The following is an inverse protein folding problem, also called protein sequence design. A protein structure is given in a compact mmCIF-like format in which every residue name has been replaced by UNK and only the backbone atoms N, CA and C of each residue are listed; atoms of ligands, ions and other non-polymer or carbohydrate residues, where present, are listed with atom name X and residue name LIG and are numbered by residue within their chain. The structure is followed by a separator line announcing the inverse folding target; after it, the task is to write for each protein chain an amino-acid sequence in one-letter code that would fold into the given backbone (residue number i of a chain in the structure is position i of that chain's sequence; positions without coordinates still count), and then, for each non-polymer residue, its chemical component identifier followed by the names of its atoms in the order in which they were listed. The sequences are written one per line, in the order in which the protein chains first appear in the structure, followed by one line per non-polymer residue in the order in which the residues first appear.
data_IF_442248562481
#
_entry.id   IF_442248562481
#
_cell.length_a   1.000
_cell.length_b   1.000
_cell.length_c   1.000
_cell.angle_alpha   90.00
_cell.angle_beta   90.00
_cell.angle_gamma   90.00
#
_symmetry.space_group_name_H-M   'P 1'
#
loop_
_entity.id
_entity.type
_entity.pdbx_description
1 polymer ?
#
# COMPACT_ATOMS: atom_id res chain seq x y z
N UNK A 1 17.45 -28.37 -53.36
CA UNK A 1 17.26 -29.28 -52.56
C UNK A 1 16.13 -28.10 -51.70
N UNK A 2 15.05 -29.24 -51.26
CA UNK A 2 14.06 -28.66 -50.35
C UNK A 2 14.19 -28.70 -48.77
N UNK A 3 14.04 -27.70 -48.33
CA UNK A 3 14.52 -27.12 -46.86
C UNK A 3 13.67 -28.45 -45.73
N UNK A 4 14.94 -29.44 -45.22
CA UNK A 4 13.99 -30.09 -43.77
C UNK A 4 13.71 -29.29 -43.04
N UNK A 5 12.14 -29.32 -42.04
CA UNK A 5 12.33 -28.41 -41.20
C UNK A 5 12.53 -29.62 -39.60
N UNK A 6 12.41 -29.18 -38.29
CA UNK A 6 12.34 -30.06 -37.67
C UNK A 6 10.85 -30.73 -37.42
N UNK A 7 10.78 -31.63 -37.05
CA UNK A 7 9.64 -32.13 -36.42
C UNK A 7 8.36 -31.32 -35.76
N UNK A 8 7.23 -31.35 -36.65
CA UNK A 8 6.62 -30.43 -35.52
C UNK A 8 5.10 -31.28 -35.55
N UNK A 9 4.93 -32.09 -34.21
CA UNK A 9 3.61 -33.14 -33.93
C UNK A 9 3.31 -32.40 -33.29
N UNK A 10 1.99 -31.18 -33.03
CA UNK A 10 1.44 -31.23 -31.64
C UNK A 10 0.55 -32.20 -30.63
N UNK A 11 0.35 -32.93 -31.18
CA UNK A 11 -0.38 -33.40 -31.01
C UNK A 11 0.12 -35.17 -30.64
N UNK A 12 1.04 -35.11 -30.70
CA UNK A 12 2.24 -36.23 -29.83
C UNK A 12 1.89 -36.21 -28.64
N UNK A 13 1.55 -37.37 -28.24
CA UNK A 13 1.40 -38.26 -26.61
C UNK A 13 2.50 -38.69 -26.13
N UNK A 14 3.40 -38.36 -24.77
CA UNK A 14 4.12 -39.10 -24.29
C UNK A 14 3.89 -40.02 -23.46
N UNK A 15 4.94 -40.94 -23.71
CA UNK A 15 4.28 -42.56 -22.89
C UNK A 15 4.45 -41.95 -21.46
N UNK A 16 5.63 -40.99 -21.21
CA UNK A 16 5.76 -40.62 -19.42
C UNK A 16 5.92 -39.33 -19.64
N UNK A 17 4.84 -38.62 -19.06
CA UNK A 17 5.35 -37.59 -19.03
C UNK A 17 6.22 -36.51 -18.28
N UNK A 18 7.08 -35.48 -18.89
CA UNK A 18 8.44 -35.18 -17.91
C UNK A 18 7.63 -34.52 -16.54
N UNK A 19 8.56 -34.71 -15.54
CA UNK A 19 8.71 -34.04 -14.44
C UNK A 19 7.99 -32.19 -14.95
N UNK A 20 7.40 -31.46 -14.14
CA UNK A 20 7.43 -30.07 -14.88
C UNK A 20 8.35 -29.28 -14.18
N UNK A 21 9.17 -29.42 -13.35
CA UNK A 21 10.49 -29.35 -12.58
C UNK A 21 11.28 -28.98 -13.38
N UNK A 22 11.35 -30.33 -14.74
CA UNK A 22 12.45 -29.89 -15.73
C UNK A 22 12.27 -29.65 -17.13
N UNK A 23 10.57 -28.66 -16.86
CA UNK A 23 10.36 -27.31 -18.04
C UNK A 23 10.57 -26.13 -17.95
N UNK A 24 11.49 -26.19 -16.57
CA UNK A 24 12.13 -24.43 -16.15
C UNK A 24 13.81 -24.54 -15.93
N UNK A 25 14.30 -24.09 -16.55
CA UNK A 25 15.76 -23.66 -15.81
C UNK A 25 16.14 -23.56 -14.76
N UNK A 26 16.93 -24.64 -13.94
CA UNK A 26 17.38 -24.76 -12.92
C UNK A 26 17.44 -23.45 -12.26
N UNK A 27 18.12 -22.12 -12.78
CA UNK A 27 18.10 -20.86 -12.02
C UNK A 27 16.77 -20.28 -12.26
N UNK A 28 15.83 -21.02 -12.81
CA UNK A 28 14.24 -19.92 -12.46
C UNK A 28 13.85 -19.31 -11.23
N UNK A 29 13.77 -18.68 -11.21
CA UNK A 29 12.89 -17.21 -9.83
C UNK A 29 12.01 -18.47 -9.28
N UNK A 30 11.30 -19.11 -9.74
CA UNK A 30 10.15 -19.79 -9.00
C UNK A 30 10.78 -20.94 -8.02
N UNK A 31 12.30 -21.31 -8.54
CA UNK A 31 12.45 -22.18 -7.49
C UNK A 31 13.62 -21.39 -6.80
N UNK A 32 14.03 -20.28 -6.95
CA UNK A 32 14.73 -19.35 -5.93
C UNK A 32 13.62 -18.42 -5.11
N UNK A 33 12.56 -18.44 -5.20
CA UNK A 33 10.94 -18.23 -4.43
C UNK A 33 10.96 -18.97 -3.61
N UNK A 34 10.79 -20.43 -4.40
CA UNK A 34 10.92 -22.08 -2.73
C UNK A 34 11.60 -21.96 -2.09
N UNK A 35 12.67 -21.89 -2.63
CA UNK A 35 14.12 -22.00 -1.40
C UNK A 35 13.94 -21.05 -0.60
N UNK A 36 13.49 -19.54 -0.62
CA UNK A 36 13.76 -18.69 0.28
C UNK A 36 12.40 -19.01 0.97
N UNK A 37 11.60 -18.95 0.47
CA UNK A 37 10.24 -19.61 1.69
C UNK A 37 10.48 -20.41 2.75
N UNK A 38 11.13 -21.32 2.37
CA UNK A 38 11.17 -22.43 2.98
C UNK A 38 12.25 -22.57 3.98
N UNK A 39 12.94 -21.06 3.62
CA UNK A 39 14.07 -20.96 4.97
C UNK A 39 12.68 -19.57 6.25
N UNK A 40 12.21 -19.37 5.53
CA UNK A 40 11.18 -18.32 6.59
C UNK A 40 10.45 -19.06 7.48
N UNK A 41 10.60 -18.65 8.36
CA UNK A 41 9.20 -18.86 9.58
C UNK A 41 8.29 -19.32 9.28
N UNK A 42 7.05 -20.04 8.93
CA UNK A 42 5.63 -19.95 8.22
C UNK A 42 5.31 -20.47 9.37
N UNK A 43 5.44 -20.22 11.00
CA UNK A 43 4.94 -21.33 11.72
C UNK A 43 3.47 -19.88 12.42
N UNK A 44 3.49 -18.82 12.20
CA UNK A 44 2.34 -18.23 12.23
C UNK A 44 0.95 -18.34 10.99
N UNK A 45 1.69 -19.01 10.14
CA UNK A 45 0.60 -19.46 9.08
C UNK A 45 0.15 -20.59 9.12
N UNK A 46 1.03 -21.48 9.50
CA UNK A 46 0.65 -23.29 9.40
C UNK A 46 -0.19 -23.63 11.03
N UNK A 47 0.09 -23.16 12.29
CA UNK A 47 -0.67 -23.40 13.09
C UNK A 47 -2.01 -23.04 13.00
N UNK A 48 -2.54 -22.34 12.05
CA UNK A 48 -3.93 -22.07 12.27
C UNK A 48 -4.61 -23.51 11.45
N UNK A 49 -3.90 -24.06 10.49
CA UNK A 49 -4.48 -25.31 10.10
C UNK A 49 -3.87 -26.20 10.85
N UNK A 50 -3.25 -26.59 11.79
CA UNK A 50 -2.84 -27.50 13.08
C UNK A 50 -4.17 -28.24 13.88
N UNK A 51 -5.05 -27.00 14.01
CA UNK A 51 -6.07 -26.80 15.37
C UNK A 51 -7.32 -27.49 14.87
N UNK A 52 -7.30 -27.69 13.36
CA UNK A 52 -8.54 -27.80 12.30
C UNK A 52 -8.66 -29.37 12.21
N UNK A 53 -9.27 -30.11 13.28
CA UNK A 53 -9.34 -31.91 13.26
C UNK A 53 -10.34 -32.36 12.26
N UNK A 54 -11.29 -31.12 11.42
CA UNK A 54 -12.54 -31.59 10.83
C UNK A 54 -12.81 -31.08 9.55
N UNK A 55 -13.25 -31.74 8.98
CA UNK A 55 -13.32 -31.01 7.23
C UNK A 55 -12.48 -31.37 5.75
N UNK A 56 -13.00 -30.94 4.99
CA UNK A 56 -12.21 -31.56 3.72
C UNK A 56 -11.16 -31.09 3.86
N UNK A 57 -9.62 -31.48 3.49
CA UNK A 57 -8.33 -31.43 3.66
C UNK A 57 -8.02 -29.84 2.85
N UNK A 58 -7.63 -28.90 3.76
CA UNK A 58 -7.34 -27.86 3.30
C UNK A 58 -5.57 -27.90 2.18
N UNK A 59 -6.25 -27.02 1.06
CA UNK A 59 -4.69 -26.68 0.56
C UNK A 59 -3.08 -26.20 1.21
N UNK A 60 -2.63 -27.07 0.71
CA UNK A 60 -0.99 -27.06 1.74
C UNK A 60 -0.89 -25.52 2.07
N UNK A 61 -0.23 -24.56 3.48
CA UNK A 61 -0.53 -23.19 3.60
C UNK A 61 1.07 -22.87 3.05
N UNK A 62 1.80 -23.34 2.87
CA UNK A 62 3.18 -23.38 2.59
C UNK A 62 3.02 -23.32 0.55
N UNK A 63 2.22 -23.90 0.22
CA UNK A 63 2.28 -24.10 -1.38
C UNK A 63 1.26 -22.76 -1.95
N UNK A 64 0.56 -22.43 -0.80
CA UNK A 64 -0.56 -21.26 -1.15
C UNK A 64 0.63 -19.96 -0.82
N UNK A 65 1.59 -20.22 0.24
CA UNK A 65 2.33 -18.84 0.03
C UNK A 65 3.46 -18.09 -1.08
N UNK A 66 3.99 -19.77 -1.15
CA UNK A 66 4.88 -19.82 -2.23
C UNK A 66 4.66 -19.49 -3.46
N UNK A 67 3.14 -19.67 -3.94
CA UNK A 67 2.03 -19.23 -5.18
C UNK A 67 1.74 -17.74 -4.86
N UNK A 68 1.91 -17.42 -3.83
CA UNK A 68 1.03 -15.71 -3.63
C UNK A 68 2.49 -14.73 -4.21
N UNK A 69 3.67 -15.30 -3.15
CA UNK A 69 4.33 -14.49 -3.17
C UNK A 69 5.45 -14.19 -4.17
N UNK A 70 5.73 -15.41 -5.60
CA UNK A 70 5.78 -15.85 -6.52
C UNK A 70 4.72 -14.75 -7.71
N UNK A 71 3.27 -14.79 -7.40
CA UNK A 71 2.47 -14.42 -8.27
C UNK A 71 3.37 -12.40 -8.10
N UNK A 72 3.04 -12.01 -7.07
CA UNK A 72 3.69 -10.66 -6.40
C UNK A 72 5.40 -10.58 -7.45
N UNK A 73 6.09 -11.26 -7.06
CA UNK A 73 7.18 -11.29 -7.70
C UNK A 73 6.97 -10.92 -9.41
N UNK A 74 6.37 -11.89 -9.93
CA UNK A 74 5.71 -11.50 -11.57
C UNK A 74 4.45 -10.53 -11.43
N UNK A 75 4.50 -10.13 -10.97
CA UNK A 75 3.27 -8.67 -11.17
C UNK A 75 2.05 -9.09 -11.24
N UNK A 76 1.90 -10.59 -10.89
CA UNK A 76 0.13 -11.24 -10.91
C UNK A 76 -0.48 -10.63 -9.44
N UNK A 77 -1.87 -9.78 -9.05
CA UNK A 77 -2.04 -9.23 -7.76
C UNK A 77 -3.22 -10.15 -7.35
N UNK A 78 -3.95 -9.73 -8.33
CA UNK A 78 -5.68 -10.59 -8.86
C UNK A 78 -5.61 -12.12 -8.12
N UNK A 79 -6.32 -12.26 -7.65
CA UNK A 79 -6.60 -13.68 -7.20
C UNK A 79 -6.91 -14.66 -8.40
N UNK A 80 -8.19 -13.87 -9.08
CA UNK A 80 -8.41 -14.48 -10.40
C UNK A 80 -7.51 -14.55 -11.39
N UNK A 81 -6.74 -13.70 -11.17
CA UNK A 81 -5.43 -14.02 -12.44
C UNK A 81 -4.15 -15.19 -11.89
N UNK A 82 -4.05 -14.88 -10.38
CA UNK A 82 -3.53 -16.42 -10.17
C UNK A 82 -4.05 -17.62 -10.30
N UNK A 83 -5.43 -18.09 -10.04
CA UNK A 83 -5.96 -18.87 -10.30
C UNK A 83 -5.74 -19.14 -12.11
N UNK A 84 -6.03 -18.07 -12.86
CA UNK A 84 -5.61 -18.77 -14.43
C UNK A 84 -4.35 -19.04 -14.57
N UNK A 85 -3.18 -18.20 -13.73
CA UNK A 85 -2.18 -19.05 -14.22
C UNK A 85 -1.40 -20.07 -13.55
N UNK A 86 -2.34 -20.85 -12.39
CA UNK A 86 -2.32 -22.20 -11.67
C UNK A 86 -2.38 -22.82 -13.01
N UNK A 87 -3.20 -22.35 -13.77
CA UNK A 87 -3.65 -23.93 -14.76
C UNK A 87 -3.05 -23.71 -16.30
N UNK A 88 -2.49 -22.23 -16.77
CA UNK A 88 -1.90 -21.93 -18.04
C UNK A 88 -0.05 -22.09 -17.88
N UNK A 89 0.57 -21.73 -16.62
CA UNK A 89 1.83 -21.62 -16.60
C UNK A 89 2.41 -21.97 -16.16
N UNK A 90 3.51 -22.69 -16.34
CA UNK A 90 4.28 -23.81 -15.86
C UNK A 90 4.88 -23.84 -14.47
N UNK A 91 5.49 -22.53 -14.30
CA UNK A 91 6.16 -22.26 -12.92
C UNK A 91 4.86 -22.24 -12.15
N UNK A 92 3.71 -21.50 -12.46
CA UNK A 92 2.65 -21.96 -11.07
C UNK A 92 2.19 -23.16 -10.46
N UNK A 93 2.67 -23.83 -11.87
CA UNK A 93 2.16 -25.42 -11.70
C UNK A 93 3.16 -26.30 -11.14
N UNK A 94 4.21 -26.17 -11.10
CA UNK A 94 5.15 -26.23 -10.27
C UNK A 94 5.21 -26.14 -8.95
N UNK A 95 5.32 -24.70 -8.69
CA UNK A 95 4.74 -24.36 -7.36
C UNK A 95 3.95 -24.93 -6.70
N UNK A 96 2.65 -24.98 -7.31
CA UNK A 96 1.17 -25.82 -7.03
C UNK A 96 1.40 -26.89 -6.76
N UNK A 97 2.47 -27.68 -7.27
CA UNK A 97 2.64 -29.28 -7.31
C UNK A 97 1.50 -29.46 -8.06
N UNK A 98 1.16 -28.97 -9.22
CA UNK A 98 -0.42 -29.22 -10.16
C UNK A 98 -1.95 -29.01 -9.47
N UNK A 99 -1.54 -28.72 -8.15
CA UNK A 99 -3.13 -27.96 -7.95
C UNK A 99 -3.48 -26.56 -8.17
N UNK A 100 -4.81 -26.56 -8.30
CA UNK A 100 -5.30 -25.60 -9.06
C UNK A 100 -6.24 -24.96 -7.63
N UNK A 101 -6.26 -24.25 -6.58
CA UNK A 101 -7.12 -23.47 -5.38
C UNK A 101 -7.75 -22.25 -6.44
N UNK A 102 -8.99 -22.59 -6.03
CA UNK A 102 -9.92 -20.95 -6.65
C UNK A 102 -9.19 -19.97 -6.06
N UNK A 103 -9.89 -18.85 -7.19
CA UNK A 103 -10.02 -17.24 -7.00
C UNK A 103 -10.26 -16.96 -5.14
N UNK A 104 -11.12 -17.87 -5.01
CA UNK A 104 -11.43 -17.26 -3.47
C UNK A 104 -10.58 -18.00 -2.32
N UNK A 105 -10.44 -18.96 -2.23
CA UNK A 105 -9.50 -20.14 -1.62
C UNK A 105 -7.95 -18.85 -1.73
N UNK A 106 -7.50 -18.49 -2.61
CA UNK A 106 -6.63 -17.63 -2.90
C UNK A 106 -6.63 -16.14 -2.07
N UNK A 107 -7.63 -15.48 -2.65
CA UNK A 107 -7.97 -14.14 -1.73
C UNK A 107 -8.20 -14.56 -0.24
N UNK A 108 -8.94 -15.88 0.37
CA UNK A 108 -9.28 -15.73 1.86
C UNK A 108 -7.89 -15.92 2.60
N UNK A 109 -6.59 -17.11 2.02
CA UNK A 109 -5.57 -17.02 2.56
C UNK A 109 -4.92 -15.82 2.69
N UNK A 110 -4.55 -14.94 2.04
CA UNK A 110 -4.16 -13.47 1.37
C UNK A 110 -4.75 -12.78 2.72
N UNK A 111 -6.08 -13.16 3.14
CA UNK A 111 -6.67 -12.02 3.72
C UNK A 111 -6.45 -12.37 5.42
N UNK A 112 -6.77 -13.87 5.38
CA UNK A 112 -6.40 -14.64 6.69
C UNK A 112 -4.68 -14.48 7.47
N UNK A 113 -4.17 -14.35 6.61
CA UNK A 113 -2.60 -14.47 6.62
C UNK A 113 -1.94 -13.04 6.48
N UNK A 114 -2.55 -12.12 5.97
CA UNK A 114 -1.80 -10.78 5.82
C UNK A 114 -1.04 -10.57 6.87
N UNK A 115 -1.00 -10.65 8.41
CA UNK A 115 -0.37 -10.05 9.35
C UNK A 115 1.33 -11.19 9.03
N UNK A 116 1.26 -12.28 9.33
CA UNK A 116 2.77 -13.20 9.09
C UNK A 116 2.39 -12.98 7.36
N UNK A 117 2.09 -12.20 6.61
CA UNK A 117 2.87 -12.46 5.48
C UNK A 117 3.96 -11.21 5.41
N UNK A 118 3.19 -9.74 6.44
CA UNK A 118 3.54 -8.66 6.63
C UNK A 118 5.15 -9.01 7.13
N UNK A 119 4.99 -9.75 8.19
CA UNK A 119 6.23 -10.23 8.90
C UNK A 119 7.79 -10.58 7.93
N UNK A 120 7.37 -11.57 6.97
CA UNK A 120 8.07 -11.60 5.68
C UNK A 120 8.89 -10.60 5.54
N UNK A 121 8.99 -9.37 5.58
CA UNK A 121 9.42 -8.23 5.09
C UNK A 121 11.27 -7.78 5.80
N UNK A 122 10.75 -8.07 7.63
CA UNK A 122 11.59 -7.99 7.96
C UNK A 122 13.32 -9.96 8.23
N UNK A 123 11.84 -10.62 7.81
CA UNK A 123 12.54 -11.91 7.66
C UNK A 123 13.30 -12.10 5.96
N UNK A 124 13.41 -11.65 5.14
CA UNK A 124 13.64 -11.45 4.31
C UNK A 124 14.82 -10.72 3.99
N UNK A 125 14.93 -9.54 5.00
CA UNK A 125 15.92 -8.94 5.33
C UNK A 125 16.82 -9.00 5.97
N UNK A 126 16.86 -10.04 6.85
CA UNK A 126 17.76 -10.51 7.54
C UNK A 126 18.61 -11.53 7.00
N UNK A 127 18.04 -12.37 5.78
CA UNK A 127 18.43 -12.98 5.31
C UNK A 127 19.48 -12.81 4.05
N UNK A 128 18.77 -11.52 3.65
CA UNK A 128 19.91 -10.65 2.88
C UNK A 128 20.90 -10.33 3.26
N UNK A 129 20.83 -9.78 4.82
CA UNK A 129 22.27 -9.57 5.69
C UNK A 129 22.93 -10.56 5.97
N UNK A 130 22.75 -11.97 5.59
CA UNK A 130 23.56 -13.02 5.82
C UNK A 130 24.18 -13.36 4.69
N UNK A 131 23.92 -13.21 3.11
CA UNK A 131 24.14 -12.40 1.65
C UNK A 131 25.03 -11.03 2.08
N UNK A 132 25.69 -10.31 3.23
CA UNK A 132 26.34 -9.38 2.67
C UNK A 132 25.60 -8.14 2.45
N UNK A 133 24.33 -8.11 1.80
CA UNK A 133 23.20 -7.12 1.55
C UNK A 133 22.12 -7.06 2.21
N UNK A 134 21.53 -5.95 2.87
CA UNK A 134 21.74 -4.22 2.81
C UNK A 134 23.15 -4.25 2.87
N UNK A 135 23.49 -2.58 2.69
CA UNK A 135 24.14 -1.69 3.19
C UNK A 135 23.67 -0.73 3.49
N UNK A 136 23.46 -0.49 4.84
CA UNK A 136 23.04 0.18 5.68
C UNK A 136 23.85 1.86 5.80
N UNK A 137 24.24 2.34 4.77
CA UNK A 137 24.82 3.54 4.69
C UNK A 137 24.72 4.56 4.14
N UNK A 138 24.20 4.53 3.17
CA UNK A 138 23.36 5.38 2.24
C UNK A 138 22.44 4.80 1.84
N UNK A 139 21.11 6.05 2.55
CA UNK A 139 19.54 6.07 2.18
C UNK A 139 18.88 6.49 1.78
N UNK A 140 18.01 6.76 0.71
CA UNK A 140 17.11 7.69 0.29
C UNK A 140 15.78 7.36 0.32
N UNK A 141 14.90 8.00 0.95
CA UNK A 141 13.78 8.51 0.86
C UNK A 141 12.92 8.59 -0.03
N UNK A 142 12.11 7.74 -0.48
CA UNK A 142 10.73 8.74 -1.29
C UNK A 142 9.29 8.54 -0.71
N UNK A 143 8.23 9.38 -1.25
CA UNK A 143 6.62 8.79 -1.29
C UNK A 143 6.40 8.89 -2.07
N UNK A 144 5.10 8.06 -2.41
CA UNK A 144 4.39 7.86 -3.94
C UNK A 144 2.96 7.53 -3.36
N UNK A 145 2.29 8.04 -4.35
CA UNK A 145 0.93 7.93 -3.96
C UNK A 145 0.37 6.71 -5.06
N UNK A 146 -0.35 5.97 -4.19
CA UNK A 146 -0.75 4.26 -4.66
C UNK A 146 -2.33 4.54 -4.55
N UNK A 147 -2.87 4.14 -5.43
CA UNK A 147 -4.79 4.04 -5.73
C UNK A 147 -5.32 3.39 -4.64
N UNK A 148 -6.20 3.89 -3.91
CA UNK A 148 -7.41 2.63 -2.75
C UNK A 148 -8.17 1.99 -4.26
N UNK A 149 -8.51 1.01 -3.47
CA UNK A 149 -9.43 0.06 -3.77
C UNK A 149 -10.97 1.00 -3.77
N UNK A 150 -11.15 2.01 -4.20
CA UNK A 150 -12.62 2.96 -4.08
C UNK A 150 -12.13 3.76 -5.03
N UNK A 151 -13.85 4.45 -5.65
CA UNK A 151 -14.03 5.68 -6.31
C UNK A 151 -13.93 6.90 -5.57
N UNK A 152 -13.02 8.18 -6.46
CA UNK A 152 -13.17 9.75 -6.09
C UNK A 152 -14.82 10.16 -5.72
N UNK A 153 -15.44 9.63 -6.78
CA UNK A 153 -16.77 9.59 -6.86
C UNK A 153 -17.67 9.13 -5.72
N UNK A 154 -16.99 8.28 -4.92
CA UNK A 154 -17.29 7.84 -3.19
C UNK A 154 -17.52 8.62 -2.30
N UNK A 155 -16.47 9.51 -2.59
CA UNK A 155 -16.25 10.79 -1.40
C UNK A 155 -17.30 11.33 -1.39
N UNK A 156 -17.56 11.98 -0.21
CA UNK A 156 -18.87 13.58 -0.25
C UNK A 156 -18.05 14.27 1.15
N UNK A 157 -17.85 15.06 0.73
CA UNK A 157 -17.48 16.46 1.90
C UNK A 157 -18.40 16.80 2.90
N UNK A 158 -17.61 17.39 4.07
CA UNK A 158 -18.59 17.78 5.07
C UNK A 158 -19.91 18.23 5.16
N UNK A 159 -19.23 19.66 4.54
CA UNK A 159 -20.55 20.56 4.43
C UNK A 159 -21.54 20.14 3.43
N UNK A 160 -21.25 19.33 2.54
CA UNK A 160 -22.42 18.63 1.40
C UNK A 160 -22.91 17.30 2.21
N UNK A 161 -22.52 16.91 3.07
CA UNK A 161 -22.76 16.08 4.03
C UNK A 161 -23.85 16.67 4.99
N UNK A 162 -23.66 18.02 5.68
CA UNK A 162 -24.61 18.67 6.69
C UNK A 162 -25.97 18.88 5.53
N UNK A 163 -25.51 19.57 4.51
CA UNK A 163 -26.51 19.59 3.27
C UNK A 163 -27.64 18.89 3.32
N UNK A 164 -27.08 17.41 3.20
CA UNK A 164 -27.90 16.70 2.03
C UNK A 164 -28.55 15.52 3.74
N UNK A 165 -27.70 15.92 5.07
CA UNK A 165 -28.55 15.73 6.09
C UNK A 165 -29.81 15.93 6.50
N UNK A 166 -29.73 17.43 5.92
CA UNK A 166 -30.83 18.18 6.11
C UNK A 166 -31.86 18.15 5.31
N UNK A 167 -31.78 17.85 3.79
CA UNK A 167 -32.62 17.65 2.77
C UNK A 167 -33.31 15.80 3.22
N UNK A 168 -32.22 15.14 3.48
CA UNK A 168 -33.27 13.48 3.76
C UNK A 168 -33.99 13.46 4.98
N UNK A 169 -33.58 14.30 6.02
CA UNK A 169 -34.57 14.26 7.35
C UNK A 169 -35.89 15.09 6.84
N UNK A 170 -35.80 15.88 5.60
CA UNK A 170 -37.11 16.62 5.97
C UNK A 170 -37.93 15.19 4.42
N UNK A 171 -37.35 14.82 3.81
CA UNK A 171 -37.53 13.66 2.96
C UNK A 171 -38.49 12.50 3.45
N UNK A 172 -37.54 12.12 4.65
CA UNK A 172 -38.00 11.34 5.30
C UNK A 172 -39.20 11.22 6.23
N UNK A 173 -39.01 12.58 6.72
CA UNK A 173 -40.63 13.32 7.52
C UNK A 173 -41.64 13.49 6.51
N UNK A 174 -41.75 13.99 5.82
CA UNK A 174 -42.61 13.95 4.72
C UNK A 174 -42.93 12.48 3.75
N UNK A 175 -42.52 11.61 4.26
CA UNK A 175 -42.77 10.64 4.01
C UNK A 175 -43.56 9.64 4.89
N UNK A 176 -42.98 9.94 5.91
CA UNK A 176 -43.47 9.51 7.31
C UNK A 176 -44.73 10.20 7.27
N UNK A 177 -45.22 11.36 6.99
CA UNK A 177 -46.54 12.13 7.30
C UNK A 177 -47.97 11.66 6.28
N UNK A 178 -46.96 11.08 4.79
CA UNK A 178 -47.58 10.51 3.56
C UNK A 178 -48.27 9.29 4.54
N UNK A 179 -47.08 8.39 4.88
CA UNK A 179 -47.96 6.76 5.20
C UNK A 179 -48.61 7.09 6.24
N UNK A 180 -48.42 8.11 7.30
CA UNK A 180 -49.83 8.13 8.54
C UNK A 180 -51.39 8.67 8.30
N UNK A 181 -51.45 9.59 6.61
CA UNK A 181 -52.28 9.80 6.42
C UNK A 181 -53.09 9.02 5.66
N UNK A 182 -51.94 7.72 4.88
CA UNK A 182 -52.23 6.93 4.05
C UNK A 182 -53.26 5.71 5.16
N UNK A 183 -52.39 5.57 6.14
CA UNK A 183 -53.07 4.66 7.13
C UNK A 183 -53.97 5.01 7.87
N UNK A 184 -54.36 6.33 8.02
CA UNK A 184 -55.49 6.80 8.53
C UNK A 184 -56.63 6.86 7.50
N UNK A 185 -56.21 7.13 6.05
CA UNK A 185 -57.56 6.72 5.41
C UNK A 185 -57.92 5.23 5.25
N UNK A 186 -56.87 4.32 5.17
CA UNK A 186 -57.13 3.05 5.16
C UNK A 186 -57.90 2.15 6.64
N UNK A 187 -57.47 3.12 7.45
CA UNK A 187 -58.08 2.63 9.05
C UNK A 187 -59.88 2.92 9.28
N UNK A 188 -60.02 4.28 8.08
CA UNK A 188 -61.06 5.01 8.10
C UNK A 188 -62.15 4.18 7.18
N UNK A 189 -61.27 3.73 6.42
CA UNK A 189 -62.46 2.66 5.06
C UNK A 189 -61.83 0.96 5.37
N UNK A 190 -61.27 0.52 6.27
CA UNK A 190 -61.00 -0.69 6.44
C UNK A 190 -60.88 -1.28 7.89
N UNK A 191 -61.09 -0.22 8.71
CA UNK A 191 -60.77 -0.70 10.06
C UNK A 191 -59.13 -1.07 10.77
N UNK A 192 -59.16 -1.24 11.59
CA UNK A 192 -57.77 -1.15 12.44
C UNK A 192 -57.06 -2.41 12.60
N UNK A 193 -57.57 -3.67 12.02
CA UNK A 193 -56.67 -5.12 12.18
C UNK A 193 -55.97 -5.53 10.80
N UNK A 194 -55.73 -4.43 10.24
CA UNK A 194 -54.87 -4.99 8.91
C UNK A 194 -53.89 -3.79 9.06
N UNK A 195 -52.80 -3.99 9.61
CA UNK A 195 -51.47 -3.29 9.71
C UNK A 195 -50.44 -3.89 8.86
N UNK A 196 -50.16 -3.55 7.44
CA UNK A 196 -49.05 -3.93 6.68
C UNK A 196 -47.87 -3.37 7.27
N UNK A 197 -47.02 -3.59 8.27
CA UNK A 197 -45.82 -3.57 8.99
C UNK A 197 -44.62 -3.35 8.13
N UNK A 198 -44.75 -3.26 6.98
CA UNK A 198 -43.54 -3.31 5.89
C UNK A 198 -43.62 -1.69 5.52
N UNK A 199 -42.77 -1.03 6.66
CA UNK A 199 -42.06 0.46 5.64
C UNK A 199 -41.78 0.30 3.98
N UNK A 200 -42.39 1.45 3.51
CA UNK A 200 -41.93 1.30 1.71
C UNK A 200 -40.23 1.48 1.40
N UNK A 201 -40.04 0.58 0.36
CA UNK A 201 -38.52 0.23 -0.36
C UNK A 201 -37.88 1.56 -0.28
N UNK A 202 -38.85 2.59 -0.51
CA UNK A 202 -38.14 4.38 -0.25
C UNK A 202 -37.85 4.49 0.65
N UNK A 203 -38.41 4.43 1.86
CA UNK A 203 -38.06 5.17 3.03
C UNK A 203 -36.58 4.66 3.67
N UNK A 204 -36.95 3.19 3.60
CA UNK A 204 -35.74 2.00 4.31
C UNK A 204 -34.56 2.74 3.21
N UNK A 205 -34.39 2.83 2.13
CA UNK A 205 -33.15 3.34 1.53
C UNK A 205 -33.12 4.83 1.70
N UNK A 206 -33.74 5.46 2.37
CA UNK A 206 -33.50 6.89 2.37
C UNK A 206 -32.77 6.59 4.06
N UNK A 207 -33.61 6.02 4.91
CA UNK A 207 -32.99 6.36 6.16
C UNK A 207 -31.94 5.39 5.96
N UNK A 208 -31.48 4.22 5.91
CA UNK A 208 -29.84 3.45 5.18
C UNK A 208 -29.02 4.67 4.75
N UNK A 209 -29.49 5.27 3.63
CA UNK A 209 -28.65 6.70 3.51
C UNK A 209 -28.24 7.52 4.30
N UNK A 210 -29.59 8.08 5.01
CA UNK A 210 -29.08 9.05 6.49
C UNK A 210 -28.20 8.50 7.59
N UNK A 211 -28.61 6.99 7.93
CA UNK A 211 -27.40 6.49 8.58
C UNK A 211 -25.72 6.18 8.46
N UNK A 212 -25.83 5.94 6.81
CA UNK A 212 -24.54 5.77 6.48
C UNK A 212 -23.70 7.80 6.37
N UNK A 213 -24.58 9.06 6.49
CA UNK A 213 -24.11 10.26 6.59
C UNK A 213 -23.60 10.40 7.54
N UNK A 214 -24.33 10.07 8.88
CA UNK A 214 -24.87 10.28 10.63
C UNK A 214 -23.40 9.80 10.72
N UNK A 215 -22.74 8.42 10.36
CA UNK A 215 -21.62 7.59 11.01
C UNK A 215 -20.71 8.28 10.04
N UNK A 216 -20.77 8.94 8.71
CA UNK A 216 -19.52 9.51 7.93
C UNK A 216 -19.10 11.00 8.66
N UNK A 217 -20.22 11.34 9.29
CA UNK A 217 -20.39 13.15 9.72
C UNK A 217 -19.52 12.40 11.07
N UNK A 218 -19.67 11.88 12.05
CA UNK A 218 -19.27 11.28 13.24
C UNK A 218 -17.63 11.00 12.65
N UNK A 219 -17.17 9.79 12.19
CA UNK A 219 -16.03 9.86 11.91
C UNK A 219 -14.80 11.16 11.47
N UNK A 220 -15.60 11.92 10.69
CA UNK A 220 -14.80 13.63 10.29
C UNK A 220 -14.61 14.06 11.59
N UNK A 221 -15.69 14.15 12.27
CA UNK A 221 -15.95 15.00 13.65
C UNK A 221 -14.93 14.14 14.89
N UNK A 222 -14.62 13.44 14.60
CA UNK A 222 -13.57 12.09 15.81
C UNK A 222 -12.29 12.94 14.79
N UNK A 223 -12.04 12.29 14.01
CA UNK A 223 -10.56 12.84 13.24
C UNK A 223 -10.46 14.27 13.16
N UNK A 224 -11.23 15.62 13.74
CA UNK A 224 -10.83 16.68 13.58
C UNK A 224 -10.07 16.61 15.03
N UNK A 225 -10.92 16.21 15.76
CA UNK A 225 -10.87 16.18 17.81
C UNK A 225 -9.44 15.65 17.68
N UNK A 226 -9.09 14.24 17.12
CA UNK A 226 -7.82 13.63 17.25
C UNK A 226 -6.55 14.68 16.77
N UNK A 227 -6.49 15.22 15.28
CA UNK A 227 -5.75 15.99 14.65
C UNK A 227 -5.74 17.31 15.81
N UNK A 228 -6.63 17.95 16.64
CA UNK A 228 -6.67 19.07 17.08
C UNK A 228 -5.67 18.70 18.74
N UNK A 229 -6.38 17.77 19.08
CA UNK A 229 -5.53 17.32 20.29
C UNK A 229 -4.05 17.04 20.13
N UNK A 230 -3.56 16.49 18.95
CA UNK A 230 -1.83 16.27 18.30
C UNK A 230 -1.60 17.65 18.03
N UNK A 231 -2.43 18.50 18.10
CA UNK A 231 -1.77 19.91 17.79
C UNK A 231 -1.97 21.08 19.07
N UNK A 232 -1.95 20.41 20.44
CA UNK A 232 -2.69 20.66 21.37
C UNK A 232 -3.10 22.09 21.42
N UNK A 233 -4.70 22.05 20.73
CA UNK A 233 -5.51 22.59 20.55
C UNK A 233 -6.96 22.54 21.50
N UNK A 234 -7.45 23.40 22.00
CA UNK A 234 -8.74 22.82 22.65
C UNK A 234 -10.03 22.14 21.72
N UNK A 235 -10.53 21.32 22.32
CA UNK A 235 -11.38 20.56 21.75
C UNK A 235 -12.87 20.70 21.27
N UNK A 236 -13.11 22.16 21.80
CA UNK A 236 -14.23 22.80 21.58
C UNK A 236 -13.97 23.59 20.17
N UNK A 237 -12.89 24.24 19.35
CA UNK A 237 -12.81 24.79 18.26
C UNK A 237 -12.20 23.36 16.88
N UNK A 238 -12.23 21.75 17.27
CA UNK A 238 -12.03 21.12 16.46
C UNK A 238 -13.51 20.80 15.90
N UNK A 239 -13.61 21.44 14.95
CA UNK A 239 -14.69 21.01 13.62
C UNK A 239 -14.26 20.96 12.76
N UNK A 240 -14.84 19.73 11.93
CA UNK A 240 -14.10 19.47 10.54
C UNK A 240 -14.29 20.72 9.64
N UNK A 241 -13.14 20.77 8.31
CA UNK A 241 -13.19 21.80 7.46
C UNK A 241 -14.16 21.49 6.81
N UNK A 242 -15.36 22.10 5.99
CA UNK A 242 -16.12 21.85 5.07
C UNK A 242 -15.20 21.00 3.74
N UNK A 243 -14.22 21.54 3.65
CA UNK A 243 -13.66 20.36 2.96
C UNK A 243 -13.63 18.98 3.13
N UNK A 244 -13.39 18.92 4.19
CA UNK A 244 -12.54 17.78 4.65
C UNK A 244 -13.57 16.47 4.03
N UNK A 245 -12.74 15.41 3.19
CA UNK A 245 -13.71 14.53 2.75
C UNK A 245 -13.87 12.78 3.10
N UNK A 246 -14.77 12.41 2.98
CA UNK A 246 -15.19 11.10 3.31
C UNK A 246 -15.34 10.04 2.53
N UNK A 247 -14.81 8.88 2.45
CA UNK A 247 -15.01 7.97 0.85
C UNK A 247 -15.76 6.81 1.64
N UNK A 248 -17.03 6.56 1.01
CA UNK A 248 -17.93 5.32 1.73
C UNK A 248 -17.54 3.68 1.44
N UNK A 249 -16.32 3.86 0.06
CA UNK A 249 -15.93 2.80 0.53
C UNK A 249 -14.62 2.23 0.78
N UNK A 250 -13.44 3.22 1.25
CA UNK A 250 -12.87 3.04 2.00
C UNK A 250 -12.40 4.30 2.59
N UNK A 251 -13.39 4.32 3.72
CA UNK A 251 -13.10 5.80 4.93
C UNK A 251 -11.84 5.84 5.28
N UNK A 252 -10.82 4.93 5.10
CA UNK A 252 -9.47 5.19 5.66
C UNK A 252 -8.56 6.03 4.44
N UNK A 253 -8.62 6.11 3.28
CA UNK A 253 -8.37 6.16 2.48
C UNK A 253 -8.50 8.16 2.06
N UNK A 254 -7.45 8.89 1.58
CA UNK A 254 -7.63 10.28 1.47
C UNK A 254 -7.25 10.36 -0.21
N UNK A 255 -8.74 11.85 -0.42
CA UNK A 255 -7.90 12.48 -1.75
C UNK A 255 -6.50 12.82 -1.82
N UNK A 256 -5.50 12.59 -2.27
CA UNK A 256 -3.95 13.14 -2.85
C UNK A 256 -3.54 13.82 -4.13
N UNK A 257 -3.37 14.49 -4.22
CA UNK A 257 -2.25 14.81 -5.33
C UNK A 257 -1.25 14.15 -6.19
N UNK A 258 -1.81 13.97 -6.92
CA UNK A 258 -1.05 12.85 -7.92
C UNK A 258 -0.06 13.58 -9.02
N UNK A 259 0.70 12.91 -9.92
CA UNK A 259 1.46 13.49 -10.94
C UNK A 259 0.11 14.00 -12.38
N UNK A 260 -0.86 12.51 -12.26
CA UNK A 260 -2.19 12.70 -12.96
C UNK A 260 -3.39 13.18 -12.70
N UNK A 261 -2.76 14.33 -11.52
CA UNK A 261 -4.29 14.61 -10.98
C UNK A 261 -4.50 13.96 -9.45
N UNK A 262 -5.92 14.55 -9.11
CA UNK A 262 -6.45 13.65 -7.91
C UNK A 262 -6.81 12.26 -7.92
N UNK A 263 -6.28 11.67 -6.78
CA UNK A 263 -6.65 10.43 -6.51
C UNK A 263 -6.97 10.10 -5.32
N UNK A 264 -7.87 9.10 -4.79
CA UNK A 264 -8.04 8.43 -3.89
C UNK A 264 -6.76 7.55 -3.58
N UNK A 265 -6.59 7.53 -2.33
CA UNK A 265 -5.21 6.60 -1.90
C UNK A 265 -4.67 6.82 -1.14
N UNK A 266 -3.67 6.01 -0.52
CA UNK A 266 -2.86 5.99 0.31
C UNK A 266 -1.29 6.58 -0.44
N UNK A 267 -0.56 7.36 0.95
CA UNK A 267 0.83 7.45 0.74
C UNK A 267 1.73 6.49 1.37
N UNK A 268 2.18 5.56 0.00
CA UNK A 268 3.39 5.15 0.39
C UNK A 268 4.52 5.95 0.32
N UNK A 269 5.60 4.95 1.99
CA UNK A 269 6.85 5.33 2.15
C UNK A 269 7.54 4.40 1.71
N UNK A 270 9.30 4.57 1.06
CA UNK A 270 10.07 3.24 1.24
C UNK A 270 11.20 4.35 1.81
N UNK A 271 12.16 3.52 2.44
CA UNK A 271 13.70 4.20 2.25
C UNK A 271 14.66 2.67 1.77
N UNK A 272 15.15 3.06 1.16
CA UNK A 272 15.94 2.41 -0.53
C UNK A 272 17.64 2.51 -0.05
N UNK A 273 18.53 1.44 0.31
CA UNK A 273 19.73 1.59 -0.08
C UNK A 273 20.11 1.42 -1.88
N UNK A 274 21.80 1.98 -1.08
CA UNK A 274 22.77 1.93 -2.96
C UNK A 274 22.40 0.38 -3.59
N UNK A 275 21.84 -0.70 -3.24
CA UNK A 275 21.77 -1.82 -3.58
C UNK A 275 20.25 -2.06 -4.19
N UNK A 276 19.45 -0.73 -4.38
CA UNK A 276 17.93 -0.74 -4.83
C UNK A 276 17.40 -1.88 -3.44
N UNK A 277 17.42 -2.09 -2.22
CA UNK A 277 16.84 -3.32 -1.19
C UNK A 277 16.22 -2.17 -0.64
N UNK A 278 14.81 -2.01 -0.30
CA UNK A 278 13.32 -1.68 0.53
C UNK A 278 14.41 -1.79 1.96
N UNK A 279 14.92 -1.16 2.83
CA UNK A 279 15.33 -1.61 4.23
C UNK A 279 14.06 -1.17 5.25
N UNK A 280 13.12 0.45 4.92
CA UNK A 280 12.11 0.91 5.30
C UNK A 280 10.72 0.45 4.43
N UNK A 281 9.73 0.54 5.28
CA UNK A 281 8.37 0.66 4.29
C UNK A 281 6.90 1.02 5.30
N UNK A 282 6.61 2.14 4.44
CA UNK A 282 5.22 2.63 5.50
C UNK A 282 4.38 3.10 4.37
N UNK A 283 3.09 2.70 5.27
CA UNK A 283 1.90 3.38 4.32
C UNK A 283 1.18 4.34 5.16
N UNK A 284 0.95 5.25 4.75
CA UNK A 284 0.36 6.83 5.34
C UNK A 284 -0.69 7.24 5.13
N UNK A 285 -1.62 8.35 5.69
CA UNK A 285 -3.17 8.87 4.90
C UNK A 285 -2.70 10.85 5.17
N UNK A 286 -0.99 10.60 5.57
CA UNK A 286 -0.86 12.14 5.07
C UNK A 286 -0.67 12.08 3.98
N UNK A 287 -1.22 13.74 2.93
CA UNK A 287 -1.20 13.71 1.85
C UNK A 287 0.23 14.32 1.04
N UNK A 288 1.16 14.49 1.91
CA UNK A 288 2.21 15.29 1.77
C UNK A 288 3.59 14.53 3.02
N UNK A 289 4.80 14.36 2.49
CA UNK A 289 5.79 13.51 3.14
C UNK A 289 6.56 14.79 4.23
N UNK A 290 5.69 15.68 4.70
CA UNK A 290 6.77 16.39 5.69
C UNK A 290 7.11 15.80 7.50
N UNK A 291 5.80 15.23 7.22
CA UNK A 291 5.45 14.44 9.18
C UNK A 291 6.20 12.99 8.94
N UNK A 292 6.71 12.45 7.49
CA UNK A 292 7.06 11.04 7.50
C UNK A 292 8.72 11.00 7.62
N UNK A 293 9.59 12.18 7.95
CA UNK A 293 11.03 12.02 7.83
C UNK A 293 11.48 11.42 9.15
N UNK A 294 11.01 11.22 9.98
CA UNK A 294 11.25 10.94 11.77
C UNK A 294 10.74 9.81 11.94
N UNK A 295 9.44 9.22 11.11
CA UNK A 295 8.68 8.50 11.22
C UNK A 295 9.78 7.15 10.31
N UNK A 296 9.81 7.22 9.25
CA UNK A 296 10.68 6.90 8.81
C UNK A 296 12.31 5.98 9.19
N UNK A 297 12.53 7.20 10.14
CA UNK A 297 14.37 6.93 10.28
C UNK A 297 14.00 5.73 11.52
N UNK A 298 13.04 5.86 12.43
CA UNK A 298 12.27 5.15 13.25
C UNK A 298 11.95 3.55 12.11
N UNK A 299 11.44 3.49 11.62
CA UNK A 299 11.16 2.21 10.51
C UNK A 299 12.06 1.58 10.16
N UNK A 300 13.33 2.35 9.55
CA UNK A 300 14.67 1.63 9.28
C UNK A 300 15.27 0.96 10.39
N UNK A 301 14.98 1.34 11.38
CA UNK A 301 15.82 0.65 12.63
C UNK A 301 15.41 -0.31 12.95
N UNK A 302 13.64 -0.04 13.18
CA UNK A 302 13.10 -1.21 13.73
C UNK A 302 12.89 -2.36 12.55
N UNK A 303 13.11 -2.02 11.32
CA UNK A 303 12.84 -3.33 9.83
C UNK A 303 13.98 -3.75 9.85
N UNK A 304 15.06 -2.89 9.29
CA UNK A 304 16.79 -3.21 9.10
C UNK A 304 17.27 -3.44 10.19
N UNK A 305 17.22 -3.03 11.25
CA UNK A 305 18.03 -3.18 12.45
C UNK A 305 19.21 -2.57 12.76
N UNK A 306 19.39 -1.05 11.67
CA UNK A 306 20.43 -0.10 11.92
C UNK A 306 20.07 0.90 11.64
N UNK A 307 21.04 1.74 11.85
CA UNK A 307 20.47 3.58 11.71
C UNK A 307 21.62 4.01 10.44
N UNK A 308 21.12 4.53 9.23
CA UNK A 308 21.93 4.97 8.16
C UNK A 308 22.47 5.95 8.33
N UNK A 309 23.72 6.17 8.20
CA UNK A 309 25.04 6.97 7.94
C UNK A 309 24.73 8.08 7.21
N UNK A 310 24.19 8.42 5.93
CA UNK A 310 23.57 9.48 5.12
C UNK A 310 22.28 8.75 5.26
N UNK A 311 21.07 10.14 4.85
CA UNK A 311 20.07 10.30 4.58
C UNK A 311 19.92 11.22 3.68
N UNK A 312 18.69 10.63 2.25
CA UNK A 312 18.60 11.55 1.40
C UNK A 312 17.63 12.09 1.07
N UNK A 313 16.71 12.80 0.89
CA UNK A 313 15.46 13.14 0.80
C UNK A 313 14.91 13.85 -0.14
N UNK A 314 13.82 14.00 -0.78
CA UNK A 314 13.36 14.84 -1.49
C UNK A 314 12.62 16.47 -0.86
N UNK A 315 12.46 17.38 -1.39
CA UNK A 315 11.67 18.83 -0.79
C UNK A 315 10.47 18.51 -0.23
N UNK A 316 9.54 17.47 -0.35
CA UNK A 316 8.48 16.86 0.61
C UNK A 316 8.69 16.83 1.58
N UNK A 317 9.97 16.52 2.22
CA UNK A 317 10.60 15.98 3.65
C UNK A 317 10.74 17.54 4.32
N UNK A 318 11.42 18.35 3.35
CA UNK A 318 12.21 19.31 4.00
C UNK A 318 10.79 20.31 5.03
N UNK A 319 11.23 20.45 6.22
CA UNK A 319 10.66 21.74 7.25
C UNK A 319 11.38 21.93 8.40
N UNK A 320 11.02 23.06 8.82
CA UNK A 320 12.12 23.40 10.02
C UNK A 320 12.18 22.39 10.92
N UNK A 321 11.23 21.47 11.14
CA UNK A 321 10.80 20.80 12.58
C UNK A 321 12.02 19.43 12.04
N UNK A 322 11.58 19.17 10.85
CA UNK A 322 12.41 18.00 10.31
C UNK A 322 13.90 18.77 10.72
N UNK A 323 14.51 19.69 9.86
CA UNK A 323 15.64 19.88 9.80
C UNK A 323 16.27 19.68 11.23
N UNK A 324 15.44 20.32 12.21
CA UNK A 324 15.97 20.90 13.42
C UNK A 324 15.59 19.07 14.62
N UNK A 325 15.18 18.22 14.17
CA UNK A 325 15.09 17.08 14.49
C UNK A 325 16.28 16.29 14.30
N UNK A 326 16.66 16.38 12.85
CA UNK A 326 17.51 15.09 12.08
C UNK A 326 19.10 15.84 12.58
N UNK A 327 19.24 16.95 12.86
CA UNK A 327 20.31 18.03 13.06
C UNK A 327 20.96 17.19 14.94
N UNK A 328 19.75 17.00 15.49
CA UNK A 328 20.14 16.17 16.82
C UNK A 328 20.36 14.88 16.83
N UNK A 329 20.54 13.94 15.51
CA UNK A 329 20.99 13.29 15.43
C UNK A 329 21.95 12.58 14.99
N UNK A 330 23.27 11.02 14.77
CA UNK A 330 24.34 11.14 14.04
C UNK A 330 24.29 11.05 12.56
N UNK A 331 23.09 11.09 11.72
CA UNK A 331 22.35 10.90 10.42
C UNK A 331 23.07 12.16 9.43
N UNK A 332 24.05 12.02 8.46
CA UNK A 332 24.61 13.26 8.13
C UNK A 332 23.15 13.30 6.83
N UNK A 333 22.51 14.37 7.26
CA UNK A 333 21.13 14.36 6.34
C UNK A 333 21.34 15.26 4.73
N UNK A 334 21.01 14.99 3.76
CA UNK A 334 20.69 16.21 2.60
C UNK A 334 19.09 15.81 1.81
N UNK A 335 18.23 16.90 2.15
CA UNK A 335 17.60 17.00 2.13
C UNK A 335 17.48 18.52 1.00
N UNK A 336 16.46 17.94 0.14
CA UNK A 336 16.19 19.15 -0.78
C UNK A 336 15.69 20.21 0.08
N UNK A 337 15.94 21.48 -0.24
CA UNK A 337 15.06 22.72 0.08
C UNK A 337 13.97 23.28 -0.59
N UNK A 338 14.07 22.60 -2.16
CA UNK A 338 12.93 23.77 -3.18
C UNK A 338 13.20 22.23 -3.78
N UNK A 339 11.93 22.41 -4.48
CA UNK A 339 11.45 21.28 -5.79
C UNK A 339 11.91 21.78 -6.77
N UNK A 340 13.07 20.94 -7.48
CA UNK A 340 13.85 21.14 -8.97
C UNK A 340 12.57 20.67 -9.91
N UNK A 341 12.82 21.42 -11.17
CA UNK A 341 11.99 21.22 -12.08
C UNK A 341 12.77 20.22 -12.75
N UNK A 342 12.50 19.60 -13.75
CA UNK A 342 12.74 18.45 -14.28
C UNK A 342 14.03 19.14 -15.64
N UNK A 343 15.04 18.74 -15.24
CA UNK A 343 16.31 19.55 -16.35
C UNK A 343 16.97 20.62 -15.59
N UNK A 344 16.60 21.17 -14.82
CA UNK A 344 16.67 22.45 -13.70
C UNK A 344 18.06 21.59 -13.38
N UNK A 345 19.56 22.47 -13.37
CA UNK A 345 20.66 22.24 -12.72
C UNK A 345 20.66 23.56 -11.69
N UNK A 346 21.61 22.37 -10.37
CA UNK A 346 21.44 23.13 -9.13
C UNK A 346 22.35 24.82 -9.68
N UNK A 347 21.95 25.86 -9.44
CA UNK A 347 22.86 26.69 -9.29
C UNK A 347 23.88 27.30 -8.59
N UNK A 348 25.27 27.67 -8.66
CA UNK A 348 26.66 27.50 -8.48
C UNK A 348 26.37 28.01 -6.99
N UNK A 349 27.28 27.37 -5.93
CA UNK A 349 27.43 27.33 -4.51
C UNK A 349 27.69 29.19 -4.12
N UNK A 350 27.25 29.50 -3.49
CA UNK A 350 27.26 30.72 -3.29
C UNK A 350 28.38 30.97 -2.60
N UNK A 351 29.28 31.79 -2.81
CA UNK A 351 31.09 32.28 -2.26
C UNK A 351 30.56 33.06 -0.99
N UNK A 352 31.50 32.60 0.20
CA UNK A 352 31.86 33.24 1.34
C UNK A 352 31.20 32.76 2.33
N UNK A 353 31.28 32.93 3.53
CA UNK A 353 30.56 32.23 4.34
C UNK A 353 29.08 32.66 4.58
N UNK A 354 28.67 31.52 5.88
CA UNK A 354 26.86 31.85 5.87
C UNK A 354 26.55 32.68 6.56
N UNK A 355 25.73 33.75 6.26
CA UNK A 355 25.35 34.79 7.53
C UNK A 355 24.95 34.45 8.92
N UNK A 356 25.34 35.35 10.03
CA UNK A 356 25.40 34.71 11.25
C UNK A 356 23.28 34.13 11.31
N UNK A 357 22.79 34.94 10.79
CA UNK A 357 21.41 34.60 11.08
C UNK A 357 20.67 33.50 9.93
N UNK A 358 21.82 32.97 9.23
CA UNK A 358 21.46 31.98 8.85
C UNK A 358 20.48 30.82 9.51
N UNK A 359 19.27 31.12 8.60
CA UNK A 359 18.50 29.68 9.11
C UNK A 359 18.94 28.10 8.73
N UNK A 360 18.53 27.01 9.58
CA UNK A 360 18.89 25.80 9.14
C UNK A 360 18.75 25.29 8.19
N UNK A 361 17.60 25.69 7.33
CA UNK A 361 17.36 25.46 5.59
C UNK A 361 18.20 26.29 4.90
N UNK A 362 18.62 27.73 5.52
CA UNK A 362 19.77 27.94 4.26
C UNK A 362 20.99 27.17 4.50
N UNK A 363 21.33 26.61 6.01
CA UNK A 363 22.27 25.74 5.85
C UNK A 363 22.72 24.46 5.21
N UNK A 364 21.33 23.82 4.92
CA UNK A 364 20.95 22.53 4.47
C UNK A 364 21.15 22.94 2.80
N UNK A 365 20.61 24.09 2.44
CA UNK A 365 20.73 24.44 0.65
C UNK A 365 22.26 24.56 0.53
N UNK A 366 23.20 25.19 1.54
CA UNK A 366 24.44 25.60 1.07
C UNK A 366 25.10 24.17 1.28
N UNK A 367 24.66 23.35 1.71
CA UNK A 367 25.25 21.78 2.11
C UNK A 367 25.03 20.93 0.47
N UNK A 368 24.31 21.25 -0.09
CA UNK A 368 23.56 20.64 -1.19
C UNK A 368 24.10 21.38 -2.63
N UNK A 369 24.51 22.71 -2.24
CA UNK A 369 25.69 23.39 -3.75
C UNK A 369 27.30 22.76 -3.36
N UNK A 370 27.05 22.20 -2.30
CA UNK A 370 29.12 22.47 -2.43
C UNK A 370 29.22 21.17 -3.29
N UNK A 371 30.16 21.17 -4.09
CA UNK A 371 30.95 19.89 -4.51
C UNK A 371 30.33 18.59 -3.98
N UNK A 372 30.86 17.86 -2.86
CA UNK A 372 30.75 16.53 -2.68
C UNK A 372 29.07 16.44 -1.57
N UNK A 373 28.48 17.65 -1.58
CA UNK A 373 27.09 17.50 -1.19
C UNK A 373 26.31 17.08 -2.72
N UNK A 374 26.29 17.98 -3.75
CA UNK A 374 25.80 18.24 -4.78
C UNK A 374 25.54 16.94 -5.24
N UNK A 375 27.22 16.15 -4.95
CA UNK A 375 27.60 14.60 -5.58
C UNK A 375 26.73 13.32 -4.44
N UNK A 376 26.78 13.35 -3.36
CA UNK A 376 25.71 12.48 -2.44
C UNK A 376 24.33 12.89 -2.76
N UNK A 377 23.87 14.02 -3.17
CA UNK A 377 22.71 14.13 -3.13
C UNK A 377 21.71 13.64 -4.84
N UNK A 378 22.71 13.89 -5.51
CA UNK A 378 22.72 13.81 -7.22
C UNK A 378 22.44 11.68 -7.26
N UNK A 379 23.08 10.99 -6.26
CA UNK A 379 22.88 9.10 -5.81
C UNK A 379 21.05 8.77 -5.91
N UNK A 380 20.42 9.87 -5.08
CA UNK A 380 19.18 9.72 -4.38
C UNK A 380 18.42 9.55 -5.89
N UNK A 381 18.36 10.32 -6.91
CA UNK A 381 17.37 9.64 -8.55
C UNK A 381 17.72 7.97 -8.69
N UNK A 382 18.87 7.67 -8.61
CA UNK A 382 19.83 6.41 -9.05
C UNK A 382 19.24 5.73 -8.07
N UNK A 383 19.03 5.71 -6.54
CA UNK A 383 18.83 4.88 -5.78
C UNK A 383 17.16 4.74 -5.11
N UNK A 384 16.30 5.15 -5.57
CA UNK A 384 15.37 5.02 -4.83
C UNK A 384 14.05 5.38 -6.12
N UNK A 385 13.82 6.53 -7.34
CA UNK A 385 13.52 6.45 -7.91
C UNK A 385 13.29 5.11 -9.46
N UNK A 386 14.15 4.01 -9.37
CA UNK A 386 13.84 3.29 -10.25
C UNK A 386 13.17 1.83 -9.41
N UNK A 387 13.00 1.82 -7.66
CA UNK A 387 12.63 1.17 -6.98
C UNK A 387 11.01 1.43 -7.23
N UNK A 388 10.43 2.93 -7.37
CA UNK A 388 8.94 3.13 -7.33
C UNK A 388 8.63 2.94 -8.64
N UNK A 389 10.03 2.98 -9.77
CA UNK A 389 9.61 2.45 -11.21
C UNK A 389 9.37 0.65 -11.40
N UNK A 390 10.10 0.32 -10.53
CA UNK A 390 10.23 -1.08 -10.77
C UNK A 390 8.98 -2.03 -10.24
N UNK A 391 7.89 -1.49 -9.02
CA UNK A 391 6.96 -1.53 -8.39
C UNK A 391 5.99 -0.71 -9.40
N UNK A 392 5.92 0.54 -9.57
CA UNK A 392 4.40 0.85 -10.17
C UNK A 392 4.34 0.56 -12.10
N UNK A 393 5.07 0.56 -12.66
CA UNK A 393 5.73 0.18 -14.05
C UNK A 393 5.85 -0.80 -14.52
N UNK A 394 6.97 -1.75 -14.21
CA UNK A 394 7.36 -2.84 -14.56
C UNK A 394 6.49 -4.16 -14.03
N UNK A 395 6.22 -4.37 -12.65
CA UNK A 395 5.64 -5.09 -11.99
C UNK A 395 3.71 -4.35 -12.23
N UNK A 396 3.68 -3.39 -12.15
CA UNK A 396 2.04 -2.81 -12.52
C UNK A 396 1.07 -2.95 -11.42
N UNK A 397 1.95 -2.86 -10.22
CA UNK A 397 0.94 -2.31 -8.88
C UNK A 397 1.08 -0.50 -8.65
N UNK A 398 -0.31 -0.31 -9.20
CA UNK A 398 -0.70 1.05 -9.19
C UNK A 398 -2.04 1.32 -7.98
N UNK A 399 -2.41 0.09 -7.87
CA UNK A 399 -3.50 0.18 -7.11
C UNK A 399 -3.47 -1.12 -5.96
N UNK A 400 -3.96 -0.50 -4.85
CA UNK A 400 -4.24 -1.44 -3.82
C UNK A 400 -5.40 -2.61 -3.97
N UNK A 401 -5.27 -3.33 -3.69
CA UNK A 401 -6.87 -4.47 -3.67
C UNK A 401 -7.20 -4.34 -2.41
N UNK A 402 -6.67 -4.14 -1.12
CA UNK A 402 -7.60 -4.49 0.31
C UNK A 402 -8.04 -3.02 0.66
N UNK A 403 -8.54 -3.02 1.47
CA UNK A 403 -9.57 -1.75 1.80
C UNK A 403 -9.23 -1.38 3.40
N UNK A 404 -8.38 -0.23 4.13
CA UNK A 404 -8.17 -0.10 5.28
C UNK A 404 -7.00 0.80 5.44
N UNK A 405 -6.49 0.87 6.29
CA UNK A 405 -5.02 1.25 6.38
C UNK A 405 -4.15 0.20 6.93
N UNK A 406 -4.48 -0.42 7.59
CA UNK A 406 -3.93 -1.91 8.38
C UNK A 406 -3.29 -3.04 7.10
N UNK A 407 -4.58 -3.17 6.40
CA UNK A 407 -4.68 -4.28 5.46
C UNK A 407 -3.67 -3.86 4.36
N UNK A 408 -4.21 -2.00 3.79
CA UNK A 408 -3.25 -1.71 3.25
C UNK A 408 -1.49 -1.78 3.05
N UNK A 409 -1.48 -1.28 4.73
CA UNK A 409 0.32 -1.60 4.86
C UNK A 409 0.51 -3.18 4.88
N UNK A 410 0.14 -4.20 5.32
CA UNK A 410 0.00 -5.67 4.79
C UNK A 410 0.64 -5.93 3.80
N UNK A 411 -0.24 -5.17 2.26
CA UNK A 411 -0.66 -5.34 1.30
C UNK A 411 1.19 -4.93 0.33
N UNK A 412 0.91 -3.30 1.04
CA UNK A 412 2.14 -2.85 0.46
C UNK A 412 3.90 -3.41 1.26
N UNK A 413 3.64 -4.34 2.43
CA UNK A 413 4.59 -4.95 3.03
C UNK A 413 4.91 -6.38 2.05
N UNK A 414 4.00 -6.84 1.69
CA UNK A 414 4.49 -8.15 0.61
C UNK A 414 4.49 -7.56 -0.74
N UNK A 415 4.46 -6.20 -1.28
CA UNK A 415 5.13 -6.06 -2.03
C UNK A 415 6.32 -5.80 -2.15
N UNK A 416 6.83 -5.00 -1.05
CA UNK A 416 7.94 -4.50 -0.80
C UNK A 416 9.05 -5.84 -0.81
N UNK A 417 8.38 -6.56 0.20
CA UNK A 417 9.16 -7.90 0.56
C UNK A 417 9.66 -8.45 -1.39
N UNK A 418 8.69 -8.75 -1.87
CA UNK A 418 8.88 -9.31 -3.09
C UNK A 418 9.59 -8.45 -4.35
N UNK A 419 9.83 -7.54 -3.82
CA UNK A 419 10.69 -6.27 -4.28
C UNK A 419 12.07 -6.78 -3.95
N UNK A 420 12.74 -6.95 -2.46
CA UNK A 420 13.92 -7.02 -2.01
C UNK A 420 14.00 -8.61 -2.70
N UNK A 421 12.81 -9.93 -2.71
CA UNK A 421 13.57 -10.99 -2.90
C UNK A 421 14.01 -10.86 -4.79
N UNK A 422 13.29 -10.03 -5.47
CA UNK A 422 13.63 -10.09 -6.71
C UNK A 422 15.40 -9.13 -7.08
N UNK A 423 15.79 -9.01 -6.18
CA UNK A 423 16.96 -8.07 -5.90
C UNK A 423 17.55 -9.19 -5.32
N UNK A 424 17.56 -9.71 -4.51
CA UNK A 424 18.22 -10.47 -3.94
C UNK A 424 18.48 -11.72 -5.17
N UNK A 425 17.41 -12.37 -5.60
CA UNK A 425 17.75 -13.12 -7.05
C UNK A 425 18.80 -12.66 -7.94
N UNK A 426 18.62 -11.57 -8.07
CA UNK A 426 19.83 -10.59 -9.37
C UNK A 426 20.89 -10.93 -8.72
N UNK A 427 20.87 -10.80 -7.36
CA UNK A 427 23.10 -10.52 -7.12
C UNK A 427 23.25 -12.46 -6.53
N UNK A 428 22.11 -12.98 -6.59
CA UNK A 428 22.11 -14.16 -6.56
C UNK A 428 22.99 -15.22 -7.96
N UNK A 429 22.21 -15.04 -9.08
CA UNK A 429 21.71 -15.97 -10.10
C UNK A 429 22.51 -14.28 -10.95
#
# INVERSE_FOLDING_TARGET
MAKTYRPYVPEQDLLLPPSLREWLPEDHLAFFVSDLIDQLDLSAITKVYEDEERGYPPYHPVMLTKVLVYAYCVGVFSSRKIQRRLVEDVAFRVLAAGNAPDFRTIADFRKTHLAALRGFFEQVLHLARELGAPRVGRVALDGSKIKANASKHKAMSYGRMREKQRQLREEVKDLLAQAEAADAAEDAEYGRDRRGDELPAELQRRESRLKRIREAKRALEARAKDEAAAAGKPDESAKPDPKAQYNFTDPESRIMKGPDGFVQGYNVQVAVDELQLILGQSVTQETNDKKQLMPMITVIEQQSGDTPSELLADAGYCSDVNLVAIADTDIDAYISTRKQKHGERPGPCPRGPLPKTATIVDRMSRKLHTKPGAAVYAARKGIVEPVIGQIKHARGFRQFLLRGIEKVQGEWSLVCTTHNILKLYRLCV
#
